data_IF_664902515784
#
_entry.id   IF_664902515784
#
_cell.length_a   1.000
_cell.length_b   1.000
_cell.length_c   1.000
_cell.angle_alpha   90.00
_cell.angle_beta   90.00
_cell.angle_gamma   90.00
#
_symmetry.space_group_name_H-M   'P 1'
#
loop_
_entity.id
_entity.type
_entity.pdbx_description
1 polymer ?
#
# COMPACT_ATOMS: atom_id res chain seq x y z
N UNK A 1 17.71 -45.61 -28.82
CA UNK A 1 18.34 -44.63 -30.14
C UNK A 1 18.35 -43.45 -30.10
N UNK A 2 19.06 -42.86 -30.30
CA UNK A 2 19.13 -41.11 -30.60
C UNK A 2 18.72 -40.32 -29.38
N UNK A 3 19.99 -40.04 -29.28
CA UNK A 3 20.75 -38.85 -28.33
C UNK A 3 20.69 -37.47 -29.53
N UNK A 4 20.00 -36.91 -28.82
CA UNK A 4 20.63 -34.98 -29.56
C UNK A 4 21.20 -34.31 -28.52
N UNK A 5 22.12 -34.50 -28.01
CA UNK A 5 23.03 -33.30 -27.41
C UNK A 5 22.95 -31.98 -28.37
N UNK A 6 23.05 -30.73 -27.87
CA UNK A 6 23.40 -29.60 -28.04
C UNK A 6 23.86 -28.69 -27.42
N UNK A 7 25.30 -28.44 -27.46
CA UNK A 7 26.28 -27.56 -26.51
C UNK A 7 25.82 -26.07 -26.93
N UNK A 8 25.88 -25.43 -25.56
CA UNK A 8 26.14 -23.82 -25.84
C UNK A 8 26.76 -23.65 -24.97
N UNK A 9 28.26 -23.41 -25.95
CA UNK A 9 29.90 -22.86 -25.49
C UNK A 9 29.55 -21.13 -24.92
N UNK A 10 29.88 -20.82 -23.98
CA UNK A 10 29.97 -19.39 -23.92
C UNK A 10 30.74 -18.73 -25.03
N UNK A 11 30.32 -17.54 -25.37
CA UNK A 11 31.46 -16.42 -25.44
C UNK A 11 30.90 -15.27 -24.97
N UNK A 12 32.46 -15.18 -24.11
CA UNK A 12 32.60 -13.86 -23.09
C UNK A 12 33.17 -13.09 -24.30
N UNK A 13 32.90 -11.46 -24.57
CA UNK A 13 33.90 -10.70 -25.45
C UNK A 13 33.43 -8.93 -24.76
N UNK A 14 34.78 -9.23 -23.77
CA UNK A 14 34.87 -7.82 -23.30
C UNK A 14 35.25 -6.93 -24.45
N UNK A 15 34.97 -5.54 -24.28
CA UNK A 15 35.94 -4.36 -24.70
C UNK A 15 35.96 -3.10 -24.31
N UNK A 16 36.24 -2.20 -24.25
CA UNK A 16 37.33 -1.75 -23.13
C UNK A 16 37.36 -0.02 -23.10
N UNK A 17 37.43 0.08 -21.41
CA UNK A 17 37.92 1.32 -20.98
C UNK A 17 38.71 2.14 -21.69
N UNK A 18 39.12 3.15 -21.88
CA UNK A 18 40.25 4.08 -21.94
C UNK A 18 39.75 5.51 -20.87
N UNK A 19 40.75 5.91 -20.48
CA UNK A 19 40.77 7.35 -19.54
C UNK A 19 41.57 8.31 -20.29
N UNK A 20 41.02 9.99 -20.26
CA UNK A 20 42.54 10.15 -19.68
C UNK A 20 41.77 12.37 -20.23
N UNK A 21 41.78 13.09 -19.28
CA UNK A 21 42.30 14.35 -18.95
C UNK A 21 41.43 15.74 -19.59
N UNK A 22 40.56 16.16 -17.92
CA UNK A 22 40.93 17.56 -18.24
C UNK A 22 41.75 18.85 -18.77
N UNK A 23 41.03 19.48 -19.45
CA UNK A 23 41.74 21.24 -18.43
C UNK A 23 40.32 22.30 -18.66
N UNK A 24 40.70 23.41 -17.74
CA UNK A 24 39.97 24.04 -17.70
C UNK A 24 39.45 25.18 -17.87
N UNK A 25 38.49 26.47 -17.26
CA UNK A 25 38.76 27.87 -17.35
C UNK A 25 37.66 28.29 -18.44
N UNK A 26 36.67 29.01 -18.14
CA UNK A 26 36.66 30.69 -17.43
C UNK A 26 35.66 30.74 -17.02
N UNK A 27 35.71 31.64 -15.85
CA UNK A 27 34.24 31.94 -15.45
C UNK A 27 34.41 33.75 -16.43
N UNK A 28 33.37 34.56 -16.06
CA UNK A 28 33.45 36.12 -15.30
C UNK A 28 32.89 36.15 -14.36
N UNK A 29 33.16 37.13 -13.28
CA UNK A 29 33.21 37.80 -12.47
C UNK A 29 31.43 38.83 -12.84
N UNK A 30 30.54 39.93 -12.05
CA UNK A 30 30.47 39.66 -10.81
C UNK A 30 29.33 41.14 -11.07
N UNK A 31 28.94 41.14 -9.53
CA UNK A 31 28.30 42.24 -8.78
C UNK A 31 27.64 41.86 -7.56
N UNK A 32 28.33 42.11 -6.51
CA UNK A 32 27.36 42.68 -5.16
C UNK A 32 26.56 43.68 -4.98
N UNK A 33 25.41 43.34 -4.42
CA UNK A 33 25.24 44.39 -3.11
C UNK A 33 24.77 43.69 -2.17
N UNK A 34 24.88 44.03 -0.86
CA UNK A 34 24.66 44.05 0.11
C UNK A 34 23.65 44.90 0.80
N UNK A 35 22.73 44.30 1.66
CA UNK A 35 22.22 45.52 2.58
C UNK A 35 21.99 44.88 3.34
N UNK A 36 22.26 45.05 5.07
CA UNK A 36 22.05 44.83 6.06
C UNK A 36 21.62 46.11 6.80
N UNK A 37 20.54 46.10 7.66
CA UNK A 37 20.04 46.80 8.68
C UNK A 37 19.58 46.26 9.36
N UNK A 38 20.10 46.51 10.68
CA UNK A 38 19.73 46.03 12.27
C UNK A 38 19.08 47.08 12.95
N UNK A 39 18.62 46.68 14.02
CA UNK A 39 17.86 47.67 15.49
C UNK A 39 16.41 47.20 15.68
N UNK A 40 15.64 46.65 16.68
CA UNK A 40 16.15 46.82 18.09
C UNK A 40 15.40 47.70 19.06
N UNK A 41 14.68 47.01 20.14
CA UNK A 41 14.19 48.19 21.27
C UNK A 41 12.27 47.70 21.35
N UNK A 42 11.74 47.85 22.32
CA UNK A 42 11.59 47.61 23.15
C UNK A 42 10.33 47.96 23.76
N UNK A 43 9.66 47.05 24.98
CA UNK A 43 8.37 47.85 26.02
C UNK A 43 7.29 47.82 25.04
N UNK A 44 5.85 47.40 26.41
CA UNK A 44 5.62 47.36 27.50
C UNK A 44 4.33 46.45 27.66
N UNK A 45 4.65 46.05 29.10
CA UNK A 45 3.44 45.54 29.94
C UNK A 45 1.85 45.60 29.55
N UNK A 46 0.66 45.46 29.57
CA UNK A 46 -0.27 44.76 30.67
C UNK A 46 -0.36 43.95 31.11
N UNK A 47 -0.66 43.46 32.42
CA UNK A 47 -0.84 42.69 33.52
C UNK A 47 -2.85 43.09 33.67
N UNK A 48 -3.36 41.91 33.31
CA UNK A 48 -5.16 42.06 34.01
C UNK A 48 -5.22 40.73 34.98
N UNK A 49 -5.71 40.48 36.14
CA UNK A 49 -6.36 39.37 37.16
C UNK A 49 -6.93 38.54 36.88
N UNK A 50 -7.25 37.31 37.34
CA UNK A 50 -8.01 36.68 37.93
C UNK A 50 -7.91 35.59 38.57
N UNK A 51 -7.00 34.85 39.62
CA UNK A 51 -7.51 34.41 40.62
C UNK A 51 -8.24 33.65 40.88
N UNK A 52 -8.73 32.33 41.10
CA UNK A 52 -8.86 30.97 41.72
C UNK A 52 -8.94 29.34 41.01
N UNK A 53 -8.52 28.60 41.38
CA UNK A 53 -8.44 28.19 42.90
C UNK A 53 -7.83 26.85 42.76
N UNK A 54 -7.42 26.08 43.65
CA UNK A 54 -7.21 24.33 44.03
C UNK A 54 -6.51 24.15 43.05
N UNK A 55 -5.37 23.84 43.68
CA UNK A 55 -4.66 22.58 43.68
C UNK A 55 -5.25 21.23 44.10
N UNK A 56 -5.28 20.34 43.41
CA UNK A 56 -5.68 18.53 43.52
C UNK A 56 -4.79 17.61 43.39
N UNK A 57 -3.83 17.65 44.29
CA UNK A 57 -3.04 16.20 43.86
C UNK A 57 -4.34 14.98 44.12
N UNK A 58 -4.11 14.35 42.76
CA UNK A 58 -4.88 13.11 42.64
C UNK A 58 -3.25 12.22 42.64
N UNK A 59 -2.83 11.31 44.09
CA UNK A 59 -2.41 10.32 43.96
C UNK A 59 -3.16 9.30 43.11
N UNK A 60 -2.67 8.63 42.31
CA UNK A 60 -3.42 7.46 41.66
C UNK A 60 -2.46 6.04 42.25
N UNK A 61 -2.90 5.45 42.99
CA UNK A 61 -2.33 4.20 43.61
C UNK A 61 -2.07 3.32 42.36
N UNK A 62 -0.75 2.74 42.61
CA UNK A 62 -0.19 1.54 41.41
C UNK A 62 -1.22 0.40 42.08
N UNK A 63 -2.21 -0.35 41.39
CA UNK A 63 -2.77 -1.58 41.43
C UNK A 63 -2.36 -2.11 40.34
N UNK A 64 -1.10 -3.11 41.06
CA UNK A 64 -1.08 -4.58 40.06
C UNK A 64 -2.36 -4.95 39.90
N UNK A 65 -2.37 -5.47 38.02
CA UNK A 65 -3.87 -5.94 37.94
C UNK A 65 -2.80 -6.89 37.05
N UNK A 66 -2.34 -7.81 37.53
CA UNK A 66 -2.05 -9.60 37.34
C UNK A 66 -3.58 -9.71 36.13
N UNK A 67 -3.51 -9.89 34.54
CA UNK A 67 -4.51 -10.53 33.75
C UNK A 67 -5.60 -9.50 33.61
N UNK A 68 -5.44 -8.71 32.71
CA UNK A 68 -6.90 -8.05 32.02
C UNK A 68 -6.73 -9.10 30.62
N UNK A 69 -7.16 -10.43 29.61
CA UNK A 69 -6.90 -10.29 28.86
C UNK A 69 -8.17 -9.56 28.17
N UNK A 70 -7.74 -8.43 27.82
CA UNK A 70 -9.09 -7.43 27.00
C UNK A 70 -9.20 -8.23 25.49
N UNK A 71 -10.35 -8.88 26.07
CA UNK A 71 -10.94 -9.84 24.76
C UNK A 71 -12.37 -8.73 24.11
N UNK A 72 -11.48 -7.47 23.36
CA UNK A 72 -11.96 -6.40 22.81
C UNK A 72 -12.38 -7.45 21.03
N UNK A 73 -13.65 -7.24 21.19
CA UNK A 73 -13.84 -7.88 19.55
C UNK A 73 -12.57 -6.91 18.76
N UNK A 74 -12.45 -8.51 17.48
CA UNK A 74 -11.21 -7.94 16.15
C UNK A 74 -11.63 -6.79 15.69
N UNK A 75 -10.30 -5.72 15.37
CA UNK A 75 -11.01 -4.15 14.95
C UNK A 75 -9.95 -4.27 13.71
N UNK A 76 -10.38 -4.17 12.64
CA UNK A 76 -9.64 -4.05 11.62
C UNK A 76 -9.89 -2.18 10.78
N UNK A 77 -8.74 -1.37 11.43
CA UNK A 77 -8.52 0.22 11.12
C UNK A 77 -7.89 0.39 9.43
N UNK A 78 -8.68 0.70 8.79
CA UNK A 78 -8.55 0.77 7.14
C UNK A 78 -8.13 2.30 6.39
N UNK A 79 -7.26 2.44 6.90
CA UNK A 79 -6.89 3.92 5.67
C UNK A 79 -6.30 4.23 4.87
N UNK A 80 -7.29 4.64 3.36
CA UNK A 80 -7.05 4.47 1.90
C UNK A 80 -5.70 5.69 1.90
N UNK A 81 -4.93 5.64 0.86
CA UNK A 81 -4.02 6.54 0.74
C UNK A 81 -3.74 6.93 -0.37
N UNK A 82 -4.70 6.27 -1.37
CA UNK A 82 -4.99 6.42 -2.93
C UNK A 82 -4.20 5.65 -3.94
N UNK A 83 -4.89 5.64 -5.02
CA UNK A 83 -4.28 4.36 -5.88
C UNK A 83 -4.37 2.75 -5.17
N UNK A 84 -3.13 2.09 -4.93
CA UNK A 84 -3.28 0.84 -4.44
C UNK A 84 -2.79 1.16 -3.07
N UNK A 85 -2.25 1.77 -2.19
CA UNK A 85 -1.78 2.38 -1.49
C UNK A 85 -2.74 2.35 -0.01
N UNK A 86 -2.29 1.76 0.87
CA UNK A 86 -3.07 1.23 1.99
C UNK A 86 -2.37 1.30 2.94
N UNK A 87 -2.77 1.53 4.74
CA UNK A 87 -2.07 1.72 5.81
C UNK A 87 -3.51 0.72 6.94
N UNK A 88 -3.11 -0.37 7.16
CA UNK A 88 -3.76 -1.50 7.73
C UNK A 88 -3.79 -1.27 9.46
N UNK A 89 -4.59 -1.09 10.40
CA UNK A 89 -3.98 -1.25 11.26
C UNK A 89 -4.73 -2.57 12.07
N UNK A 90 -4.59 -3.80 13.04
CA UNK A 90 -5.23 -4.97 13.28
C UNK A 90 -4.09 -5.53 14.51
N UNK A 91 -4.58 -6.22 15.01
CA UNK A 91 -4.44 -6.89 16.72
C UNK A 91 -3.32 -5.42 17.36
N UNK A 92 -3.30 -4.55 17.12
CA UNK A 92 -2.39 -3.60 16.96
C UNK A 92 -0.90 -3.62 16.65
N UNK A 93 -0.78 -4.16 15.30
CA UNK A 93 0.30 -4.05 14.11
C UNK A 93 -0.34 -3.41 13.20
N UNK A 94 0.77 -2.20 12.61
CA UNK A 94 0.47 -1.56 10.98
C UNK A 94 1.06 -2.21 10.04
N UNK A 95 0.32 -2.56 9.12
CA UNK A 95 0.49 -3.11 8.28
C UNK A 95 0.82 -2.01 6.73
N UNK A 96 1.72 -1.37 6.11
CA UNK A 96 2.00 -0.54 5.19
C UNK A 96 1.64 -1.29 3.72
N UNK A 97 0.77 -0.90 2.90
CA UNK A 97 0.26 -1.84 1.77
C UNK A 97 0.82 -1.18 -0.01
N UNK A 98 1.58 -1.90 -0.74
CA UNK A 98 1.53 -1.04 -1.85
C UNK A 98 2.14 0.14 -2.02
N UNK A 99 2.83 0.94 -0.81
CA UNK A 99 2.85 2.65 -0.55
C UNK A 99 3.39 3.36 -2.25
N UNK A 100 2.89 4.25 -2.35
CA UNK A 100 3.33 4.89 -3.17
C UNK A 100 3.34 6.50 -2.54
N UNK A 101 4.31 6.58 -2.01
CA UNK A 101 4.36 8.16 -1.22
C UNK A 101 5.38 8.90 -1.78
N UNK A 102 6.46 9.14 -2.76
CA UNK A 102 7.47 9.37 -3.22
C UNK A 102 6.83 9.50 -4.17
N UNK A 103 6.88 11.11 -5.08
CA UNK A 103 6.92 11.39 -6.36
C UNK A 103 5.26 10.66 -6.93
N UNK A 104 5.53 10.69 -8.23
CA UNK A 104 4.38 10.22 -9.20
C UNK A 104 4.46 9.04 -9.60
N UNK A 105 3.46 8.52 -9.55
CA UNK A 105 3.17 6.86 -10.17
C UNK A 105 4.04 7.55 -12.11
N UNK A 106 4.98 6.79 -12.47
CA UNK A 106 5.44 6.90 -13.93
C UNK A 106 5.98 5.91 -14.77
N UNK A 107 5.91 4.60 -14.25
CA UNK A 107 6.41 3.18 -14.65
C UNK A 107 8.08 3.83 -15.24
N UNK A 108 8.70 4.77 -15.30
CA UNK A 108 10.08 5.03 -15.21
C UNK A 108 9.86 5.47 -16.91
N UNK A 109 8.57 6.14 -16.90
CA UNK A 109 8.77 6.63 -18.65
C UNK A 109 7.27 7.99 -18.41
N UNK A 110 7.77 8.96 -17.42
CA UNK A 110 7.14 10.02 -17.08
C UNK A 110 5.84 10.43 -18.54
N UNK A 111 6.97 10.82 -19.38
CA UNK A 111 6.12 11.42 -20.78
C UNK A 111 4.90 10.94 -21.18
N UNK A 112 4.92 8.98 -20.84
CA UNK A 112 4.16 8.26 -21.54
C UNK A 112 3.22 8.24 -20.26
N UNK A 113 3.21 7.67 -19.24
CA UNK A 113 2.39 8.42 -17.99
C UNK A 113 3.14 8.72 -16.93
N UNK A 114 1.91 9.84 -16.52
CA UNK A 114 2.83 10.27 -15.14
C UNK A 114 1.09 10.86 -14.31
N UNK A 115 1.32 10.13 -13.01
CA UNK A 115 -0.35 10.00 -12.43
C UNK A 115 0.06 10.68 -10.90
N UNK A 116 -0.40 11.66 -9.99
CA UNK A 116 -0.64 12.10 -9.29
C UNK A 116 -1.23 11.61 -7.74
N UNK A 117 -1.20 11.63 -6.42
CA UNK A 117 -2.46 11.60 -5.76
C UNK A 117 -3.34 12.47 -5.99
N UNK A 118 -5.10 12.64 -6.14
CA UNK A 118 -5.77 13.90 -5.86
C UNK A 118 -5.72 14.80 -4.17
N UNK A 119 -5.79 13.87 -3.56
CA UNK A 119 -6.41 14.51 -2.10
C UNK A 119 -4.80 14.59 -1.15
N UNK A 120 -4.29 13.87 -1.33
CA UNK A 120 -2.71 13.27 -0.01
C UNK A 120 -1.73 13.83 -1.14
N UNK A 121 -1.80 14.82 -1.47
CA UNK A 121 -0.60 15.56 -2.09
C UNK A 121 0.71 15.54 -1.47
N UNK A 122 0.22 16.28 -0.05
CA UNK A 122 1.38 16.49 0.91
C UNK A 122 1.59 15.41 1.91
N UNK A 123 1.10 14.28 2.31
CA UNK A 123 1.80 13.28 2.73
C UNK A 123 3.12 12.42 2.54
N UNK A 124 3.37 12.16 3.16
CA UNK A 124 5.12 11.67 3.02
C UNK A 124 5.18 10.38 4.28
N UNK A 125 6.25 10.09 3.99
CA UNK A 125 7.18 8.73 4.83
C UNK A 125 7.18 9.62 6.00
N UNK A 126 7.39 10.83 6.31
CA UNK A 126 7.62 11.32 7.76
C UNK A 126 5.99 10.85 8.57
N UNK A 127 5.21 11.12 7.64
CA UNK A 127 3.34 11.10 8.26
C UNK A 127 2.75 9.92 8.77
N UNK A 128 3.66 8.73 8.26
CA UNK A 128 3.43 7.18 8.28
C UNK A 128 3.46 6.90 9.78
N UNK A 129 2.96 6.23 10.86
CA UNK A 129 3.22 5.96 12.03
C UNK A 129 4.15 4.88 11.93
N UNK A 130 4.24 4.09 13.18
CA UNK A 130 5.68 2.75 13.12
C UNK A 130 4.60 1.68 12.28
N UNK A 131 5.42 1.55 11.83
CA UNK A 131 5.03 0.61 10.99
C UNK A 131 5.77 -1.13 11.11
N UNK A 132 4.89 -1.94 11.45
CA UNK A 132 5.25 -3.48 11.97
C UNK A 132 5.27 -4.24 10.30
N UNK A 133 5.35 -4.42 9.34
CA UNK A 133 4.97 -4.72 8.43
C UNK A 133 4.86 -3.92 6.92
N UNK A 134 5.77 -3.93 6.04
CA UNK A 134 5.51 -3.55 4.57
C UNK A 134 4.65 -5.00 3.87
N UNK A 135 3.19 -4.76 2.74
CA UNK A 135 2.78 -5.63 2.14
C UNK A 135 3.11 -5.19 0.79
N UNK A 136 4.02 -6.24 -0.01
CA UNK A 136 3.69 -5.94 -1.61
C UNK A 136 2.88 -7.02 -2.33
N UNK A 137 1.94 -6.64 -3.44
CA UNK A 137 1.00 -7.40 -3.72
C UNK A 137 1.46 -8.13 -5.40
N UNK A 138 1.80 -6.98 -5.54
CA UNK A 138 2.71 -7.76 -7.26
C UNK A 138 3.87 -6.79 -7.56
N UNK A 139 4.77 -7.06 -8.58
CA UNK A 139 5.71 -6.56 -8.53
C UNK A 139 5.74 -4.89 -9.35
N UNK A 140 5.00 -5.00 -9.69
CA UNK A 140 4.67 -3.73 -11.06
C UNK A 140 4.99 -2.37 -10.47
N UNK A 141 4.67 -1.28 -11.24
CA UNK A 141 5.21 0.16 -10.33
C UNK A 141 4.45 0.80 -9.50
N UNK A 142 2.92 0.35 -9.84
CA UNK A 142 2.04 0.82 -8.98
C UNK A 142 1.28 0.39 -7.84
N UNK A 143 2.56 -0.76 -7.67
CA UNK A 143 2.48 -1.67 -6.19
C UNK A 143 3.54 -1.34 -5.46
N UNK A 144 4.65 -2.19 -6.56
CA UNK A 144 6.60 -1.70 -5.84
C UNK A 144 6.84 -0.81 -6.44
N UNK A 145 6.37 0.18 -5.68
CA UNK A 145 7.08 1.23 -6.53
C UNK A 145 8.75 2.08 -5.70
N UNK A 146 9.70 1.91 -6.68
CA UNK A 146 11.05 1.95 -6.08
C UNK A 146 11.15 3.42 -5.63
N UNK A 147 10.47 4.28 -6.45
CA UNK A 147 10.78 5.81 -5.36
C UNK A 147 10.37 5.88 -4.08
N UNK A 148 9.39 5.25 -3.80
CA UNK A 148 8.93 5.49 -2.50
C UNK A 148 9.63 4.23 -1.67
N UNK A 149 9.89 2.78 -1.72
CA UNK A 149 10.55 1.90 -1.33
C UNK A 149 12.07 2.23 -1.12
N UNK A 150 13.20 2.82 -1.84
CA UNK A 150 14.01 3.19 -1.57
C UNK A 150 14.56 4.08 -0.33
N UNK A 151 13.95 5.09 -0.31
CA UNK A 151 14.11 6.34 0.78
C UNK A 151 13.42 5.51 2.39
N UNK A 152 12.07 4.83 1.92
CA UNK A 152 11.48 3.74 3.11
C UNK A 152 12.60 2.86 3.49
N UNK A 153 13.36 2.20 2.96
CA UNK A 153 14.13 0.94 3.22
C UNK A 153 15.12 1.82 4.12
N UNK A 154 16.09 2.52 3.75
CA UNK A 154 16.48 3.13 4.44
C UNK A 154 16.00 3.96 6.19
N UNK A 155 14.95 4.83 5.85
CA UNK A 155 14.27 4.92 6.96
C UNK A 155 14.03 3.40 8.23
N UNK A 156 13.31 2.74 7.32
CA UNK A 156 13.10 1.34 7.79
C UNK A 156 14.29 -0.04 7.75
N UNK A 157 15.35 0.23 8.44
CA UNK A 157 16.01 -1.25 7.38
C UNK A 157 15.93 -2.34 7.88
N UNK A 158 14.97 -2.44 8.90
CA UNK A 158 14.94 -4.02 9.59
C UNK A 158 13.65 -4.34 9.45
N UNK A 159 12.65 -3.81 8.54
CA UNK A 159 11.25 -3.91 8.75
C UNK A 159 10.84 -5.05 8.06
N UNK A 160 10.16 -6.13 8.70
CA UNK A 160 9.62 -7.11 7.48
C UNK A 160 9.03 -6.65 6.43
N UNK A 161 9.51 -7.63 5.47
CA UNK A 161 8.45 -7.18 4.36
C UNK A 161 7.80 -8.95 4.10
N UNK A 162 6.55 -8.81 3.69
CA UNK A 162 5.92 -10.11 3.15
C UNK A 162 5.76 -9.61 1.53
N UNK A 163 6.01 -10.16 0.32
CA UNK A 163 5.42 -10.00 -0.85
C UNK A 163 5.41 -11.10 -1.74
N UNK A 164 4.78 -10.85 -2.82
CA UNK A 164 5.03 -11.40 -4.26
C UNK A 164 6.11 -11.74 -4.39
N UNK A 165 6.75 -13.79 -4.97
CA UNK A 165 8.21 -13.89 -5.22
C UNK A 165 8.36 -13.29 -6.56
N UNK A 166 7.41 -12.24 -7.43
CA UNK A 166 7.79 -11.70 -8.47
C UNK A 166 8.62 -10.00 -8.11
N UNK A 167 8.28 -10.10 -7.30
CA UNK A 167 8.39 -8.78 -6.60
C UNK A 167 10.55 -8.97 -5.98
N UNK A 168 10.90 -10.00 -6.25
CA UNK A 168 12.07 -10.69 -5.53
C UNK A 168 13.32 -9.72 -5.97
N UNK A 169 13.59 -9.59 -7.45
CA UNK A 169 14.72 -9.08 -7.44
C UNK A 169 14.67 -7.04 -7.50
N UNK A 170 13.40 -6.90 -7.38
CA UNK A 170 13.17 -5.75 -6.91
C UNK A 170 13.54 -4.94 -5.60
N UNK A 171 13.20 -6.23 -4.30
CA UNK A 171 13.09 -5.85 -2.84
C UNK A 171 14.57 -6.58 -2.17
N UNK A 172 15.19 -7.27 -2.80
CA UNK A 172 15.79 -8.18 -2.16
C UNK A 172 17.03 -6.82 -2.04
N UNK A 173 17.74 -6.07 -3.07
CA UNK A 173 18.59 -4.67 -2.79
C UNK A 173 18.20 -3.74 -1.88
N UNK A 174 16.79 -3.80 -1.34
CA UNK A 174 16.68 -2.60 -0.60
C UNK A 174 16.10 -2.96 1.01
N UNK A 175 15.63 -4.69 0.48
CA UNK A 175 15.58 -4.83 2.43
C UNK A 175 15.87 -6.35 2.38
N UNK A 176 16.38 -6.70 3.90
CA UNK A 176 16.87 -8.08 4.59
C UNK A 176 16.28 -8.74 4.98
N UNK A 177 14.92 -8.29 5.72
CA UNK A 177 13.98 -9.42 6.59
C UNK A 177 12.64 -9.64 5.10
N UNK A 178 13.14 -9.93 4.28
CA UNK A 178 12.16 -10.24 3.01
C UNK A 178 11.21 -11.95 2.90
N UNK A 179 9.75 -11.95 3.27
CA UNK A 179 9.45 -12.85 3.17
C UNK A 179 8.21 -13.64 1.99
N UNK A 180 8.99 -14.42 1.07
CA UNK A 180 8.56 -14.03 -0.49
C UNK A 180 7.19 -15.34 0.03
N UNK A 181 5.44 -15.07 -0.45
CA UNK A 181 4.43 -16.37 -0.60
C UNK A 181 4.46 -16.67 -2.21
N UNK A 182 4.38 -17.38 -2.17
CA UNK A 182 3.05 -18.29 -3.20
C UNK A 182 1.96 -18.83 -2.81
N UNK A 183 0.96 -18.31 -3.81
CA UNK A 183 -0.12 -18.80 -3.76
C UNK A 183 -0.61 -20.27 -2.54
N UNK A 184 -1.39 -19.87 -1.42
CA UNK A 184 -1.57 -20.99 -0.58
C UNK A 184 -0.91 -21.02 0.77
N UNK A 185 0.68 -20.50 0.55
CA UNK A 185 1.70 -20.03 1.89
C UNK A 185 1.20 -18.57 2.56
N UNK A 186 1.62 -19.02 3.88
CA UNK A 186 0.84 -18.12 4.95
C UNK A 186 2.36 -17.50 5.77
N UNK A 187 2.13 -16.68 6.72
CA UNK A 187 3.27 -15.79 7.33
C UNK A 187 2.57 -15.46 8.49
N UNK A 188 2.97 -15.43 9.87
CA UNK A 188 1.90 -14.96 11.07
C UNK A 188 3.48 -13.60 11.32
N UNK A 189 2.41 -12.38 11.86
CA UNK A 189 2.98 -11.31 12.19
C UNK A 189 2.87 -10.87 13.81
N UNK A 190 3.25 -11.23 14.59
CA UNK A 190 3.58 -11.25 16.12
C UNK A 190 3.11 -9.71 16.61
N UNK A 191 2.09 -9.48 17.04
CA UNK A 191 1.92 -8.55 17.66
C UNK A 191 2.21 -8.22 18.70
N UNK A 192 2.25 -6.73 19.13
CA UNK A 192 3.10 -5.81 20.34
C UNK A 192 1.84 -6.72 21.35
N UNK A 193 1.17 -7.50 21.66
CA UNK A 193 0.43 -8.22 22.18
C UNK A 193 0.62 -9.95 22.50
N UNK A 194 1.44 -10.42 21.76
CA UNK A 194 2.30 -11.60 21.59
C UNK A 194 1.16 -12.15 20.99
N UNK A 195 -0.02 -11.79 20.42
CA UNK A 195 -1.15 -12.27 19.44
C UNK A 195 -0.34 -12.85 18.40
N UNK A 196 -1.59 -13.35 17.47
CA UNK A 196 -0.54 -13.20 15.85
C UNK A 196 -1.58 -12.27 14.62
N UNK A 197 -1.18 -11.58 13.79
CA UNK A 197 -2.04 -11.79 12.58
C UNK A 197 -1.31 -12.84 11.69
N UNK A 198 -2.18 -13.47 11.11
CA UNK A 198 -1.82 -14.10 9.91
C UNK A 198 -2.12 -13.38 8.59
N UNK A 199 -1.35 -13.78 7.21
CA UNK A 199 -1.16 -13.38 6.17
C UNK A 199 -1.11 -14.70 5.21
N UNK A 200 -1.93 -14.92 4.27
CA UNK A 200 -2.21 -15.89 3.43
C UNK A 200 -1.84 -15.26 2.13
N UNK A 201 -1.24 -15.40 1.36
CA UNK A 201 -1.03 -15.30 -0.53
C UNK A 201 -1.99 -16.11 -1.35
N UNK A 202 -2.79 -15.46 -2.22
CA UNK A 202 -4.07 -15.98 -3.19
C UNK A 202 -3.21 -15.78 -4.14
N UNK A 203 -3.99 -16.25 -5.39
CA UNK A 203 -3.49 -16.71 -6.72
C UNK A 203 -4.11 -15.08 -7.31
N UNK A 204 -4.14 -14.17 -7.73
CA UNK A 204 -3.92 -13.21 -8.48
C UNK A 204 -3.78 -13.41 -10.21
N UNK A 205 -3.40 -12.43 -10.86
CA UNK A 205 -3.44 -12.24 -12.36
C UNK A 205 -2.11 -12.18 -12.49
N UNK A 206 -1.67 -13.01 -13.78
CA UNK A 206 -1.01 -13.65 -14.73
C UNK A 206 -0.54 -12.46 -15.51
N UNK A 207 0.18 -11.17 -14.93
CA UNK A 207 0.68 -9.80 -15.81
C UNK A 207 1.61 -9.63 -16.76
N UNK A 208 2.15 -10.87 -17.15
CA UNK A 208 3.27 -11.29 -18.06
C UNK A 208 2.99 -12.37 -18.92
N UNK A 209 3.99 -12.69 -19.87
CA UNK A 209 3.28 -14.57 -20.48
C UNK A 209 2.75 -15.57 -19.46
N UNK A 210 2.00 -16.15 -20.68
CA UNK A 210 1.36 -17.24 -19.41
C UNK A 210 2.14 -18.16 -18.76
N UNK A 211 3.18 -18.33 -18.65
CA UNK A 211 3.86 -19.60 -18.16
C UNK A 211 4.98 -18.66 -16.69
N UNK A 212 4.68 -17.06 -16.65
CA UNK A 212 4.88 -16.58 -15.41
C UNK A 212 3.77 -16.97 -14.58
N UNK A 213 4.46 -16.76 -12.76
CA UNK A 213 4.03 -16.93 -11.72
C UNK A 213 2.92 -15.71 -11.52
N UNK A 214 1.60 -16.21 -10.64
CA UNK A 214 0.63 -14.99 -10.62
C UNK A 214 0.84 -13.92 -9.65
N UNK A 215 0.87 -12.71 -9.79
CA UNK A 215 0.70 -12.05 -8.69
C UNK A 215 -0.45 -12.40 -7.70
N UNK A 216 -0.14 -11.84 -6.22
CA UNK A 216 -1.01 -12.22 -5.13
C UNK A 216 -1.69 -11.48 -4.98
N UNK A 217 -3.01 -11.73 -4.13
CA UNK A 217 -4.14 -11.26 -3.44
C UNK A 217 -3.69 -11.27 -1.90
N UNK A 218 -4.23 -11.15 -0.66
CA UNK A 218 -4.12 -11.51 0.46
C UNK A 218 -5.28 -11.75 1.09
N UNK A 219 -5.65 -12.78 2.28
CA UNK A 219 -6.13 -12.75 2.70
C UNK A 219 -5.41 -12.52 4.73
N UNK A 220 -5.85 -11.83 5.17
CA UNK A 220 -5.55 -11.38 6.91
C UNK A 220 -6.46 -11.71 7.50
N UNK A 221 -6.00 -12.33 8.13
CA UNK A 221 -6.94 -13.04 9.58
C UNK A 221 -6.56 -12.30 10.59
N UNK A 222 -7.30 -11.65 11.98
CA UNK A 222 -7.32 -10.74 12.78
C UNK A 222 -6.91 -11.94 13.86
N UNK A 223 -6.04 -11.69 15.28
CA UNK A 223 -5.54 -12.50 16.29
C UNK A 223 -6.08 -13.16 16.88
N UNK A 224 -8.18 -12.35 17.18
CA UNK A 224 -8.77 -13.89 17.65
C UNK A 224 -9.36 -14.59 16.44
N UNK A 225 -9.02 -14.78 14.97
CA UNK A 225 -10.15 -14.95 14.41
C UNK A 225 -11.54 -14.31 14.32
N UNK A 226 -11.77 -13.31 14.59
CA UNK A 226 -13.31 -13.22 14.64
C UNK A 226 -13.37 -12.08 13.65
N UNK A 227 -12.59 -11.90 12.31
CA UNK A 227 -12.93 -11.08 11.48
C UNK A 227 -11.70 -11.01 10.25
N UNK A 228 -11.81 -11.05 8.96
CA UNK A 228 -10.43 -11.42 8.26
C UNK A 228 -10.39 -10.10 6.95
N UNK A 229 -10.41 -10.35 6.64
CA UNK A 229 -9.33 -9.44 5.02
C UNK A 229 -9.49 -9.97 3.78
N UNK A 230 -9.90 -9.68 2.92
CA UNK A 230 -9.55 -10.12 1.70
C UNK A 230 -9.20 -8.77 0.59
N UNK A 231 -7.86 -8.81 0.05
CA UNK A 231 -7.49 -7.79 -0.78
C UNK A 231 -7.15 -8.43 -1.88
N UNK A 232 -7.85 -7.75 -2.52
CA UNK A 232 -7.43 -7.66 -4.21
C UNK A 232 -7.36 -6.58 -5.51
N UNK A 233 -6.12 -6.21 -5.48
CA UNK A 233 -5.44 -5.19 -5.98
C UNK A 233 -6.49 -4.62 -7.53
N UNK A 234 -7.05 -5.72 -8.12
CA UNK A 234 -7.16 -5.70 -9.65
C UNK A 234 -8.76 -6.22 -10.08
N UNK A 235 -9.32 -6.87 -8.93
CA UNK A 235 -10.32 -7.85 -9.42
C UNK A 235 -10.38 -8.64 -9.55
N UNK A 236 -9.13 -9.30 -10.25
CA UNK A 236 -8.67 -10.53 -10.81
C UNK A 236 -8.52 -11.50 -10.00
N UNK A 237 -8.98 -12.90 -9.89
CA UNK A 237 -8.59 -13.36 -8.53
C UNK A 237 -8.87 -14.96 -9.03
N UNK A 238 -8.14 -16.45 -9.14
CA UNK A 238 -8.21 -17.69 -9.34
C UNK A 238 -9.87 -17.77 -8.54
N UNK A 239 -11.18 -18.11 -9.15
CA UNK A 239 -12.20 -18.18 -8.67
C UNK A 239 -12.10 -19.58 -7.80
N UNK A 240 -11.31 -20.93 -8.06
CA UNK A 240 -10.98 -21.81 -7.63
C UNK A 240 -10.69 -22.39 -6.33
N UNK A 241 -9.54 -21.18 -6.28
CA UNK A 241 -8.93 -20.82 -4.68
C UNK A 241 -10.12 -20.11 -4.13
N UNK A 242 -10.10 -18.82 -4.43
CA UNK A 242 -11.46 -18.34 -3.89
C UNK A 242 -12.74 -18.74 -3.28
N UNK A 243 -13.17 -19.88 -4.14
CA UNK A 243 -14.41 -20.13 -3.43
C UNK A 243 -14.46 -21.37 -2.28
N UNK A 244 -13.38 -21.37 -2.18
CA UNK A 244 -13.14 -22.19 -1.07
C UNK A 244 -12.50 -21.51 0.55
N UNK A 245 -12.17 -20.21 0.15
CA UNK A 245 -11.61 -19.37 1.59
C UNK A 245 -13.64 -18.09 2.12
N UNK A 246 -13.19 -17.71 3.00
CA UNK A 246 -13.69 -16.91 3.53
C UNK A 246 -13.34 -15.22 3.82
N UNK A 247 -13.92 -14.29 3.61
CA UNK A 247 -13.53 -12.74 4.35
C UNK A 247 -14.63 -12.49 4.46
N UNK A 248 -14.41 -11.47 5.69
CA UNK A 248 -15.71 -10.98 6.45
C UNK A 248 -15.83 -8.96 5.81
N UNK A 249 -14.49 -8.93 5.35
CA UNK A 249 -13.77 -7.42 4.84
C UNK A 249 -13.27 -8.03 2.91
N UNK A 250 -14.06 -7.43 2.09
CA UNK A 250 -12.94 -7.40 0.51
C UNK A 250 -12.87 -5.98 0.45
N UNK A 251 -11.76 -5.54 -0.08
CA UNK A 251 -10.96 -4.48 -0.54
C UNK A 251 -10.67 -5.14 -1.90
N UNK A 252 -11.03 -4.43 -3.12
CA UNK A 252 -11.25 -4.50 -4.27
C UNK A 252 -11.46 -2.94 -5.22
N UNK A 253 -11.03 -2.55 -6.11
CA UNK A 253 -11.39 -2.24 -7.39
C UNK A 253 -13.49 -2.42 -7.36
N UNK A 254 -14.24 -1.58 -7.79
CA UNK A 254 -15.36 -1.38 -8.16
C UNK A 254 -15.63 -0.80 -9.00
N UNK A 255 -14.61 -0.24 -9.87
CA UNK A 255 -14.82 0.56 -11.15
C UNK A 255 -13.84 -0.16 -11.98
N UNK A 256 -13.77 -0.46 -13.36
CA UNK A 256 -13.33 -0.99 -14.17
C UNK A 256 -12.25 0.14 -14.88
N UNK A 257 -10.93 -0.49 -15.19
CA UNK A 257 -9.91 0.58 -15.73
C UNK A 257 -9.84 -0.12 -17.60
N UNK A 258 -9.96 0.60 -18.50
CA UNK A 258 -10.16 -0.26 -19.45
C UNK A 258 -8.89 0.52 -20.22
N UNK A 259 -8.23 0.04 -21.08
CA UNK A 259 -7.56 0.52 -22.86
C UNK A 259 -8.32 -0.04 -23.77
N UNK A 260 -7.84 0.39 -24.71
CA UNK A 260 -8.45 -0.39 -26.06
C UNK A 260 -8.21 -2.00 -26.24
N UNK A 261 -9.11 -2.45 -26.57
CA UNK A 261 -8.94 -4.04 -26.07
C UNK A 261 -8.47 -5.07 -24.64
N UNK A 262 -7.96 -3.94 -24.07
CA UNK A 262 -7.49 -4.76 -22.44
C UNK A 262 -8.42 -4.51 -21.32
N UNK A 263 -8.57 -4.85 -20.14
CA UNK A 263 -8.72 -4.64 -19.17
C UNK A 263 -8.13 -4.85 -18.25
N UNK A 264 -7.56 -3.04 -17.98
CA UNK A 264 -6.53 -3.20 -17.13
C UNK A 264 -6.81 -3.70 -15.61
N UNK A 265 -7.59 -3.53 -14.70
CA UNK A 265 -8.52 -3.63 -13.63
C UNK A 265 -9.88 -4.25 -13.84
N UNK A 266 -10.55 -4.89 -13.58
CA UNK A 266 -11.86 -4.97 -13.51
C UNK A 266 -12.46 -4.48 -12.20
N UNK A 267 -14.23 -5.12 -11.94
CA UNK A 267 -14.59 -4.21 -11.38
C UNK A 267 -16.43 -4.73 -11.43
N UNK A 268 -17.31 -3.84 -10.81
CA UNK A 268 -18.55 -4.15 -11.07
C UNK A 268 -19.02 -5.79 -11.02
N UNK A 269 -19.47 -6.20 -11.64
CA UNK A 269 -20.17 -7.59 -12.06
C UNK A 269 -19.09 -8.42 -10.98
N UNK A 270 -17.71 -8.10 -11.36
CA UNK A 270 -16.63 -9.24 -11.14
C UNK A 270 -16.50 -9.09 -9.63
N UNK A 271 -16.80 -7.85 -9.03
CA UNK A 271 -16.50 -7.01 -7.50
C UNK A 271 -17.91 -7.54 -6.41
N UNK A 272 -18.73 -7.67 -7.36
CA UNK A 272 -20.09 -8.70 -6.74
C UNK A 272 -19.44 -9.89 -6.71
N UNK A 273 -19.42 -10.55 -7.43
CA UNK A 273 -19.32 -12.24 -8.00
C UNK A 273 -18.10 -12.42 -6.48
N UNK A 274 -16.70 -11.84 -6.37
CA UNK A 274 -15.80 -11.77 -5.61
C UNK A 274 -16.64 -11.78 -3.90
N UNK A 275 -17.24 -10.59 -3.67
CA UNK A 275 -18.14 -10.83 -2.70
C UNK A 275 -18.96 -11.54 -2.24
N UNK A 276 -19.81 -12.23 -3.25
CA UNK A 276 -20.77 -13.61 -2.87
C UNK A 276 -19.34 -14.68 -2.58
N UNK A 277 -18.44 -14.66 -3.50
CA UNK A 277 -17.79 -16.00 -3.33
C UNK A 277 -17.11 -15.81 -1.75
N UNK A 278 -16.75 -14.90 -1.09
CA UNK A 278 -15.85 -14.86 -0.39
C UNK A 278 -16.67 -14.96 0.88
N UNK A 279 -18.37 -14.63 0.56
CA UNK A 279 -19.51 -14.17 1.68
C UNK A 279 -19.35 -12.91 2.54
N UNK A 280 -18.54 -11.79 1.99
CA UNK A 280 -18.24 -10.50 2.46
C UNK A 280 -19.07 -9.98 3.03
N UNK A 281 -19.27 -9.51 4.31
CA UNK A 281 -20.21 -8.70 5.64
C UNK A 281 -19.85 -6.78 4.95
N UNK A 282 -18.64 -6.83 4.74
CA UNK A 282 -18.30 -5.44 3.99
C UNK A 282 -17.20 -5.33 2.93
N UNK A 283 -17.68 -4.86 2.20
CA UNK A 283 -16.64 -4.33 1.03
C UNK A 283 -16.62 -3.22 1.01
N UNK A 284 -15.35 -2.78 0.59
CA UNK A 284 -14.35 -1.68 0.58
C UNK A 284 -14.16 -0.96 -0.17
N UNK A 285 -14.31 -0.62 -1.31
CA UNK A 285 -14.34 0.18 -2.55
C UNK A 285 -12.99 0.65 -2.66
N UNK A 286 -11.88 0.25 -3.32
CA UNK A 286 -10.79 1.10 -3.97
C UNK A 286 -10.92 1.51 -5.29
N UNK A 287 -10.36 2.81 -5.53
CA UNK A 287 -10.52 3.95 -6.25
C UNK A 287 -9.49 3.51 -6.69
N UNK A 288 -8.32 2.57 -7.10
CA UNK A 288 -6.70 2.80 -7.53
C UNK A 288 -6.50 3.31 -8.74
N UNK A 289 -7.24 3.91 -10.05
CA UNK A 289 -7.46 4.44 -10.76
C UNK A 289 -7.79 6.45 -10.83
N UNK A 290 -8.31 6.52 -9.49
CA UNK A 290 -8.80 7.64 -9.51
C UNK A 290 -8.07 8.64 -8.90
N UNK A 291 -6.59 9.11 -9.96
CA UNK A 291 -5.21 10.14 -9.81
C UNK A 291 -5.30 11.02 -10.96
N UNK A 292 -4.98 11.69 -10.60
CA UNK A 292 -4.48 13.33 -11.47
C UNK A 292 -3.47 12.75 -12.21
N UNK A 293 -3.63 12.06 -13.84
CA UNK A 293 -3.16 11.28 -14.75
C UNK A 293 -2.80 12.18 -15.97
N UNK A 294 -1.73 12.71 -16.31
CA UNK A 294 -1.44 13.24 -17.84
C UNK A 294 -0.76 12.04 -18.57
N UNK A 295 -0.13 12.18 -19.62
CA UNK A 295 0.51 11.53 -20.74
C UNK A 295 0.02 11.03 -21.42
N UNK A 296 0.67 10.11 -22.58
CA UNK A 296 -0.51 9.50 -23.57
C UNK A 296 -1.43 7.84 -23.28
N UNK A 297 -0.64 7.32 -22.35
CA UNK A 297 -1.63 6.23 -21.73
C UNK A 297 -2.83 6.93 -21.17
N UNK A 298 -2.65 7.73 -20.36
CA UNK A 298 -3.12 8.16 -19.37
C UNK A 298 -4.97 9.01 -20.36
N UNK A 299 -4.80 9.15 -21.72
CA UNK A 299 -5.66 9.51 -22.63
C UNK A 299 -6.17 8.37 -23.41
N UNK A 300 -5.95 6.81 -23.18
CA UNK A 300 -6.31 5.92 -23.63
C UNK A 300 -6.76 5.23 -22.33
N UNK A 301 -6.45 5.39 -21.08
CA UNK A 301 -7.63 4.84 -19.96
C UNK A 301 -9.18 5.38 -20.11
N UNK A 302 -9.79 4.66 -20.44
CA UNK A 302 -11.39 4.47 -19.49
C UNK A 302 -11.61 4.15 -18.66
N UNK A 303 -13.22 4.60 -18.01
CA UNK A 303 -13.56 4.02 -16.55
C UNK A 303 -14.87 3.21 -16.92
N UNK A 304 -14.82 2.08 -16.49
CA UNK A 304 -16.47 1.59 -16.62
C UNK A 304 -17.22 1.41 -15.62
N UNK A 305 -18.89 2.27 -14.85
CA UNK A 305 -19.25 1.47 -14.11
C UNK A 305 -19.06 2.66 -12.67
N UNK A 306 -19.76 2.75 -11.65
CA UNK A 306 -19.85 3.64 -10.31
C UNK A 306 -19.79 2.79 -9.67
N UNK A 307 -19.56 3.32 -8.00
CA UNK A 307 -19.68 3.04 -6.72
C UNK A 307 -21.76 2.91 -6.86
N UNK A 308 -22.34 3.47 -7.50
CA UNK A 308 -23.55 3.72 -7.15
C UNK A 308 -24.14 2.53 -8.13
N UNK A 309 -23.66 2.14 -9.19
CA UNK A 309 -23.97 0.98 -10.50
C UNK A 309 -23.65 -0.28 -9.59
N UNK A 310 -22.38 -0.36 -8.97
CA UNK A 310 -22.09 -1.47 -8.08
C UNK A 310 -22.71 -1.31 -6.58
N UNK A 311 -23.06 -0.57 -6.19
CA UNK A 311 -23.91 -0.81 -4.83
C UNK A 311 -25.45 -1.38 -5.36
N UNK A 312 -25.80 -0.64 -6.47
CA UNK A 312 -27.26 -1.38 -6.98
C UNK A 312 -27.07 -3.02 -7.45
N UNK A 313 -26.07 -3.28 -7.84
CA UNK A 313 -25.62 -4.78 -8.17
C UNK A 313 -25.39 -5.24 -6.74
N UNK A 314 -24.90 -5.39 -6.41
CA UNK A 314 -24.37 -5.86 -5.10
C UNK A 314 -26.02 -6.29 -4.15
N UNK A 315 -26.45 -5.14 -3.77
CA UNK A 315 -27.73 -4.94 -3.12
C UNK A 315 -28.82 -6.20 -3.70
N UNK A 316 -28.53 -6.50 -4.68
CA UNK A 316 -29.67 -7.97 -5.50
C UNK A 316 -29.04 -8.84 -5.24
N UNK A 317 -27.41 -9.43 -5.02
CA UNK A 317 -26.72 -10.71 -5.10
C UNK A 317 -26.54 -10.47 -3.23
N UNK A 318 -26.46 -9.16 -2.44
CA UNK A 318 -26.04 -9.56 -1.65
C UNK A 318 -26.16 -8.57 -0.56
N UNK A 319 -27.64 -8.59 -0.11
CA UNK A 319 -28.64 -7.35 0.69
C UNK A 319 -28.31 -7.25 1.82
N UNK A 320 -27.39 -7.86 2.80
CA UNK A 320 -26.87 -7.71 4.12
C UNK A 320 -25.74 -7.00 4.29
N UNK A 321 -24.92 -7.10 2.80
CA UNK A 321 -23.27 -6.58 2.57
C UNK A 321 -23.54 -5.00 3.07
N UNK A 322 -22.68 -4.46 3.86
CA UNK A 322 -22.23 -3.25 3.78
C UNK A 322 -21.38 -2.57 2.80
N UNK A 323 -21.51 -1.42 2.02
CA UNK A 323 -20.37 -1.03 1.65
C UNK A 323 -20.16 0.58 2.08
N UNK A 324 -18.45 0.27 2.66
CA UNK A 324 -17.79 1.24 3.47
C UNK A 324 -16.53 1.70 2.54
N UNK A 325 -17.32 3.20 2.12
CA UNK A 325 -16.62 4.05 0.86
C UNK A 325 -15.24 4.75 2.32
N UNK A 326 -14.17 4.25 1.62
CA UNK A 326 -12.74 5.20 2.19
C UNK A 326 -12.87 6.75 2.05
N UNK A 327 -12.35 7.78 2.65
CA UNK A 327 -12.16 8.89 1.88
C UNK A 327 -10.33 9.05 1.99
N UNK A 328 -9.89 9.06 1.24
CA UNK A 328 -8.33 9.53 1.52
C UNK A 328 -7.83 9.93 2.66
N UNK A 329 -7.00 8.66 3.56
CA UNK A 329 -6.12 9.50 4.40
C UNK A 329 -7.18 9.16 5.99
N UNK A 330 -8.55 9.67 5.75
CA UNK A 330 -9.77 9.21 7.10
C UNK A 330 -9.54 7.50 6.94
N UNK A 331 -8.94 7.51 8.57
CA UNK A 331 -9.14 6.41 8.76
C UNK A 331 -10.72 5.27 9.35
N UNK A 332 -10.92 4.33 8.31
CA UNK A 332 -12.42 3.96 8.89
C UNK A 332 -11.94 2.45 9.76
N UNK A 333 -12.85 2.15 11.04
CA UNK A 333 -12.75 1.12 11.55
C UNK A 333 -14.14 0.21 11.31
N UNK A 334 -13.80 -1.51 11.42
CA UNK A 334 -14.93 -2.10 11.12
C UNK A 334 -14.65 -3.54 12.61
N UNK A 335 -15.52 -3.62 12.63
CA UNK A 335 -15.39 -4.30 14.30
C UNK A 335 -15.87 -5.51 13.98
N UNK A 336 -15.49 -7.00 14.69
CA UNK A 336 -16.49 -7.94 14.88
C UNK A 336 -17.83 -7.27 15.34
N UNK A 337 -18.99 -8.25 14.77
CA UNK A 337 -20.42 -8.12 15.74
C UNK A 337 -20.31 -8.53 17.28
#
# INVERSE_FOLDING_TARGET
MATLQCNCNSLVFNKPCYPRRRRPLLQPFSLSTRLVSSTSICTSSNTSTSRWGSVVSAVVSEENAVGSTFSAADVFKLTYLEGNSWLWSVGGTNILVDPILVGNLDFGIPWLYDAAKKVLKQFQLSDLPEISCLLITQSLDDHCHLKTLKPFSQKFPNIRVIATPNAKGLLDPLFRNVTYLEPGQSSDIETNYGSKVNIKATAGPILGPPWQRPENGYLVTSPQGQLSLYYEPHCVYNQSYIEKEKADIVITPVIKQLLPNFTLVSGQEDAVKLAKLLQAKFIVPMKNGDLDSKGLLASLVSGEGTVESFKELLSKELPDAKVVEPTPGVPVEISAN
#
